data_IF_915841797968
#
_entry.id   IF_915841797968
#
_cell.length_a   1.000
_cell.length_b   1.000
_cell.length_c   1.000
_cell.angle_alpha   90.00
_cell.angle_beta   90.00
_cell.angle_gamma   90.00
#
_symmetry.space_group_name_H-M   'P 1'
#
loop_
_entity.id
_entity.type
_entity.pdbx_description
1 polymer ?
#
# COMPACT_ATOMS: atom_id res chain seq x y z
N UNK A 1 -0.97 -11.18 23.86
CA UNK A 1 -0.74 -11.83 22.53
C UNK A 1 0.30 -11.53 22.31
N UNK A 2 1.05 -12.40 21.08
CA UNK A 2 2.35 -11.93 20.40
C UNK A 2 2.45 -10.41 19.50
N UNK A 3 3.32 -9.96 19.47
CA UNK A 3 2.88 -8.78 18.89
C UNK A 3 2.80 -9.07 17.33
N UNK A 4 2.27 -8.04 15.85
CA UNK A 4 2.64 -8.50 15.04
C UNK A 4 3.94 -9.08 14.08
N UNK A 5 5.14 -7.78 14.81
CA UNK A 5 6.28 -8.48 13.92
C UNK A 5 6.97 -9.31 15.15
N UNK A 6 6.50 -9.68 16.35
CA UNK A 6 7.50 -10.67 16.83
C UNK A 6 6.71 -12.24 16.33
N UNK A 7 5.82 -12.57 15.32
CA UNK A 7 4.87 -13.60 14.95
C UNK A 7 5.52 -14.02 14.06
N UNK A 8 6.60 -15.42 14.38
CA UNK A 8 7.12 -16.39 13.35
C UNK A 8 5.72 -16.92 11.97
N UNK A 9 5.73 -15.84 11.11
CA UNK A 9 4.68 -16.15 10.73
C UNK A 9 4.65 -17.52 9.39
N UNK A 10 5.94 -18.33 9.17
CA UNK A 10 6.30 -19.10 8.22
C UNK A 10 6.36 -20.29 9.25
N UNK A 11 6.41 -20.23 10.09
CA UNK A 11 6.16 -21.46 11.21
C UNK A 11 4.78 -21.96 11.81
N UNK A 12 3.90 -20.71 11.36
CA UNK A 12 2.40 -21.12 11.58
C UNK A 12 1.62 -22.43 10.76
N UNK A 13 0.73 -22.88 11.16
CA UNK A 13 -0.40 -23.88 10.09
C UNK A 13 -0.69 -23.06 9.63
N UNK A 14 -1.34 -23.66 8.39
CA UNK A 14 -2.68 -22.51 6.90
C UNK A 14 -3.60 -22.17 7.57
N UNK A 15 -4.52 -22.83 8.22
CA UNK A 15 -5.37 -22.21 9.24
C UNK A 15 -4.94 -21.09 10.29
N UNK A 16 -3.84 -21.01 10.66
CA UNK A 16 -2.91 -19.75 11.51
C UNK A 16 -2.49 -18.89 10.65
N UNK A 17 -2.33 -19.05 9.51
CA UNK A 17 -1.74 -18.13 8.25
C UNK A 17 -3.12 -17.34 7.70
N UNK A 18 -4.03 -18.39 7.87
CA UNK A 18 -5.22 -17.34 7.54
C UNK A 18 -5.90 -16.41 8.09
N UNK A 19 -5.96 -16.99 9.31
CA UNK A 19 -6.78 -15.93 10.07
C UNK A 19 -5.80 -14.73 11.03
N UNK A 20 -4.28 -14.67 10.54
CA UNK A 20 -3.10 -13.70 10.69
C UNK A 20 -3.41 -12.70 9.75
N UNK A 21 -3.84 -13.11 8.44
CA UNK A 21 -3.87 -12.03 7.30
C UNK A 21 -5.74 -11.37 7.44
N UNK A 22 -6.78 -12.61 7.69
CA UNK A 22 -8.22 -11.69 8.04
C UNK A 22 -8.18 -10.73 9.03
N UNK A 23 -7.26 -11.11 10.16
CA UNK A 23 -7.19 -10.14 11.70
C UNK A 23 -5.82 -9.05 11.48
N UNK A 24 -5.63 -8.75 10.03
CA UNK A 24 -3.92 -8.11 10.06
C UNK A 24 -4.35 -6.94 10.66
N UNK A 25 -5.21 -5.86 10.32
CA UNK A 25 -5.18 -4.65 10.67
C UNK A 25 -5.46 -4.61 12.21
N UNK A 26 -6.68 -5.29 12.62
CA UNK A 26 -6.38 -5.64 14.27
C UNK A 26 -5.28 -5.43 14.96
N UNK A 27 -4.40 -6.86 14.32
CA UNK A 27 -3.44 -6.89 14.97
C UNK A 27 -2.11 -5.99 14.80
N UNK A 28 -2.47 -4.76 13.58
CA UNK A 28 -1.39 -4.07 13.46
C UNK A 28 -1.88 -2.75 14.40
N UNK A 29 -3.29 -2.53 14.60
CA UNK A 29 -4.27 -1.11 15.39
C UNK A 29 -3.51 -1.84 16.89
N UNK A 30 -3.88 -3.14 17.64
CA UNK A 30 -3.04 -3.36 18.89
C UNK A 30 -1.38 -3.19 19.15
N UNK A 31 -0.81 -3.40 18.22
CA UNK A 31 1.00 -3.37 18.12
C UNK A 31 0.92 -2.04 18.00
N UNK A 32 0.24 -0.50 17.66
CA UNK A 32 0.52 0.40 17.74
C UNK A 32 -0.21 1.19 19.03
N UNK A 33 -1.37 0.62 19.57
CA UNK A 33 -2.06 1.46 20.09
C UNK A 33 -1.26 1.74 21.50
N UNK A 34 0.15 1.82 21.46
CA UNK A 34 0.64 2.17 22.42
C UNK A 34 1.64 3.29 22.15
N UNK A 35 1.46 3.27 20.90
CA UNK A 35 2.95 4.55 20.67
C UNK A 35 1.72 5.99 19.71
N UNK A 36 2.75 6.74 19.52
CA UNK A 36 2.61 8.05 18.85
C UNK A 36 1.98 7.33 17.53
N UNK A 37 0.77 8.50 16.73
CA UNK A 37 -0.05 8.91 15.85
C UNK A 37 1.58 8.57 14.41
N UNK A 38 2.40 9.60 15.08
CA UNK A 38 3.53 9.77 13.74
C UNK A 38 4.33 8.48 13.69
N UNK A 39 4.42 7.32 15.08
CA UNK A 39 5.19 6.33 14.55
C UNK A 39 4.23 5.33 13.88
N UNK A 40 2.93 5.45 14.06
CA UNK A 40 2.07 4.56 13.35
C UNK A 40 1.90 5.01 11.94
N UNK A 41 1.95 6.04 11.57
CA UNK A 41 1.34 6.83 10.04
C UNK A 41 2.98 6.54 9.27
N UNK A 42 4.65 6.62 10.13
CA UNK A 42 5.69 5.95 9.78
C UNK A 42 5.72 4.76 9.16
N UNK A 43 5.06 3.66 9.90
CA UNK A 43 5.24 2.76 9.92
C UNK A 43 4.48 1.87 8.38
N UNK A 44 3.08 2.60 8.04
CA UNK A 44 2.59 2.71 6.94
C UNK A 44 2.92 3.12 5.76
N UNK A 45 3.75 4.15 6.03
CA UNK A 45 4.65 4.73 4.63
C UNK A 45 5.79 4.33 4.33
N UNK A 46 6.47 3.15 5.19
CA UNK A 46 7.68 2.35 4.56
C UNK A 46 7.14 1.48 4.22
N UNK A 47 5.69 0.65 4.68
CA UNK A 47 5.29 -0.25 3.72
C UNK A 47 4.33 0.26 2.08
N UNK A 48 4.13 1.18 1.69
CA UNK A 48 3.55 1.97 0.95
C UNK A 48 4.88 1.98 -0.12
N UNK A 49 5.74 2.68 0.85
CA UNK A 49 7.14 2.84 0.15
C UNK A 49 7.65 1.49 -0.74
N UNK A 50 7.95 0.73 -0.14
CA UNK A 50 8.15 -0.83 -0.67
C UNK A 50 7.45 -1.55 -1.24
N UNK A 51 6.07 -0.89 -1.12
CA UNK A 51 5.42 -1.01 -2.23
C UNK A 51 5.27 -1.07 -3.78
N UNK A 52 5.18 0.33 -3.46
CA UNK A 52 5.40 1.44 -4.78
C UNK A 52 6.64 1.12 -5.41
N UNK A 53 7.84 1.31 -4.98
CA UNK A 53 9.10 0.58 -5.74
C UNK A 53 8.51 -0.81 -6.22
N UNK A 54 7.94 -1.68 -5.87
CA UNK A 54 8.07 -2.94 -6.50
C UNK A 54 6.87 -2.63 -7.76
N UNK A 55 5.70 -2.06 -7.18
CA UNK A 55 4.77 -1.62 -7.86
C UNK A 55 4.77 -1.05 -9.70
N UNK A 56 5.71 0.02 -9.04
CA UNK A 56 6.06 0.93 -10.10
C UNK A 56 6.94 0.45 -11.56
N UNK A 57 7.41 -0.52 -10.96
CA UNK A 57 8.01 -1.82 -12.17
C UNK A 57 7.23 -2.75 -12.70
N UNK A 58 5.93 -2.95 -12.59
CA UNK A 58 5.45 -3.36 -12.98
C UNK A 58 4.83 -3.44 -14.48
N UNK A 59 4.03 -3.86 -15.39
CA UNK A 59 3.75 -3.24 -16.52
C UNK A 59 4.76 -2.31 -17.44
N UNK A 60 5.79 -2.76 -17.64
CA UNK A 60 7.02 -1.99 -17.85
C UNK A 60 6.97 -1.12 -19.44
N UNK A 61 5.68 -1.70 -20.03
CA UNK A 61 5.22 -1.13 -20.98
C UNK A 61 4.13 0.47 -20.70
N UNK A 62 3.50 0.28 -19.85
CA UNK A 62 2.94 1.53 -18.94
C UNK A 62 3.87 2.06 -18.33
N UNK A 63 4.19 3.58 -18.62
CA UNK A 63 5.10 4.28 -17.26
C UNK A 63 3.79 4.43 -16.37
N UNK A 64 4.79 5.04 -14.94
CA UNK A 64 3.86 5.36 -13.78
C UNK A 64 3.78 6.25 -13.94
N UNK A 65 1.95 6.95 -13.87
CA UNK A 65 1.91 8.00 -13.67
C UNK A 65 2.70 9.17 -12.60
N UNK A 66 3.10 10.34 -13.24
CA UNK A 66 4.03 11.18 -12.41
C UNK A 66 3.43 11.56 -11.07
N UNK A 67 2.22 12.15 -11.20
CA UNK A 67 1.61 12.07 -9.52
C UNK A 67 1.77 11.14 -8.46
N UNK A 68 1.99 9.47 -9.21
CA UNK A 68 1.97 8.67 -7.82
C UNK A 68 3.57 8.81 -6.84
N UNK A 69 4.00 9.21 -7.86
CA UNK A 69 5.84 9.64 -7.35
C UNK A 69 5.72 10.81 -6.78
N UNK A 70 4.69 11.98 -6.83
CA UNK A 70 4.48 13.22 -6.52
C UNK A 70 3.51 12.73 -5.27
N UNK A 71 3.06 12.01 -5.04
CA UNK A 71 2.09 11.71 -3.31
C UNK A 71 3.16 11.23 -2.58
N UNK A 72 4.11 10.26 -2.80
CA UNK A 72 5.00 9.17 -2.29
C UNK A 72 5.96 10.49 -1.92
N UNK A 73 6.67 11.18 -2.26
CA UNK A 73 7.32 12.32 -1.88
C UNK A 73 7.17 13.77 -1.38
N UNK A 74 5.83 13.99 -1.40
CA UNK A 74 4.44 14.27 -0.80
C UNK A 74 4.53 13.70 1.24
N UNK A 75 4.19 13.07 1.15
CA UNK A 75 4.28 12.09 2.02
C UNK A 75 5.80 12.34 3.02
N UNK A 76 6.55 11.57 2.77
CA UNK A 76 8.21 11.72 2.84
C UNK A 76 8.35 12.78 3.33
N UNK A 77 7.80 14.20 2.51
CA UNK A 77 8.35 15.60 3.35
C UNK A 77 7.85 16.05 4.24
N UNK A 78 6.69 15.99 4.33
CA UNK A 78 5.45 15.72 5.34
C UNK A 78 6.20 15.17 6.64
N UNK A 79 6.58 14.18 6.60
CA UNK A 79 7.43 13.07 7.72
C UNK A 79 8.96 13.63 7.88
N UNK A 80 9.82 14.25 7.52
CA UNK A 80 10.70 14.70 7.27
C UNK A 80 10.57 16.00 8.28
N UNK A 81 9.00 16.50 7.73
CA UNK A 81 9.10 18.24 8.42
C UNK A 81 9.78 19.20 7.25
N UNK A 82 9.68 18.75 5.98
CA UNK A 82 10.43 19.43 5.03
C UNK A 82 9.18 20.87 4.63
N UNK A 83 7.96 20.12 4.57
CA UNK A 83 6.91 20.76 3.78
C UNK A 83 5.95 21.50 5.47
N UNK A 84 5.68 22.66 5.33
CA UNK A 84 4.04 23.14 6.35
C UNK A 84 3.13 22.42 6.57
N UNK A 85 2.60 21.91 7.36
CA UNK A 85 0.98 20.90 7.69
C UNK A 85 0.28 21.70 6.75
N UNK A 86 0.03 23.21 6.40
CA UNK A 86 -0.80 23.73 5.71
C UNK A 86 -0.75 23.88 4.17
N UNK A 87 0.27 22.81 3.77
CA UNK A 87 0.91 22.50 2.29
C UNK A 87 -0.21 21.44 2.15
N UNK A 88 0.61 20.35 3.23
CA UNK A 88 0.03 19.21 3.02
C UNK A 88 -1.25 19.16 2.97
N UNK A 89 -2.25 19.60 3.67
CA UNK A 89 -3.48 19.86 4.48
C UNK A 89 -4.35 19.87 2.77
N UNK A 90 -3.65 21.24 1.87
CA UNK A 90 -4.08 22.07 0.55
C UNK A 90 -3.53 20.79 -0.29
N UNK A 91 -2.76 20.32 -0.75
CA UNK A 91 -2.82 19.12 -1.39
C UNK A 91 -3.49 17.67 -0.71
N UNK A 92 -3.33 17.65 0.01
CA UNK A 92 -4.92 16.21 0.54
C UNK A 92 -5.68 16.58 0.15
N UNK A 93 -6.96 17.79 0.38
CA UNK A 93 -7.81 18.13 -0.21
C UNK A 93 -7.98 18.23 -1.64
N UNK A 94 -6.95 18.66 -2.31
CA UNK A 94 -7.30 18.77 -3.71
C UNK A 94 -7.18 16.65 -4.58
N UNK A 95 -6.32 16.44 -3.77
CA UNK A 95 -5.89 15.08 -4.00
C UNK A 95 -7.27 14.07 -4.16
N UNK A 96 -7.99 14.32 -2.48
CA UNK A 96 -9.38 13.15 -2.33
C UNK A 96 -10.35 13.75 -3.16
N UNK A 97 -10.29 15.07 -3.77
CA UNK A 97 -10.98 15.98 -4.34
C UNK A 97 -11.37 15.04 -5.81
N UNK A 98 -9.87 14.87 -6.38
CA UNK A 98 -9.52 14.05 -7.86
C UNK A 98 -10.37 12.78 -7.36
N UNK A 99 -9.46 11.95 -6.44
CA UNK A 99 -9.73 10.03 -6.15
C UNK A 99 -10.78 10.39 -6.11
N UNK A 100 -11.69 10.83 -5.21
CA UNK A 100 -13.06 10.67 -5.53
C UNK A 100 -13.53 10.53 -6.55
N UNK A 101 -13.83 11.36 -7.47
CA UNK A 101 -14.38 10.90 -9.06
C UNK A 101 -13.61 9.79 -10.09
N UNK A 102 -12.38 9.82 -9.44
CA UNK A 102 -11.81 8.60 -10.31
C UNK A 102 -11.86 7.33 -9.46
N UNK A 103 -12.18 7.00 -8.51
CA UNK A 103 -12.55 5.87 -7.62
C UNK A 103 -14.29 5.46 -7.86
N UNK A 104 -15.39 6.62 -7.52
CA UNK A 104 -16.54 6.69 -8.00
C UNK A 104 -17.89 7.01 -9.45
N UNK A 105 -16.24 8.13 -9.92
CA UNK A 105 -17.00 8.94 -11.26
C UNK A 105 -18.02 10.38 -10.49
N UNK A 106 -18.07 10.25 -9.14
CA UNK A 106 -18.67 11.53 -8.47
C UNK A 106 -17.83 12.95 -8.63
N UNK A 107 -18.56 13.68 -9.00
CA UNK A 107 -17.42 15.32 -9.37
C UNK A 107 -18.07 16.51 -8.16
N UNK A 108 -19.00 15.67 -7.68
CA UNK A 108 -19.96 16.99 -6.75
C UNK A 108 -18.68 17.17 -6.00
N UNK A 109 -17.72 16.92 -5.24
CA UNK A 109 -16.75 17.63 -4.61
C UNK A 109 -15.34 18.42 -5.31
N UNK A 110 -15.37 17.86 -6.76
CA UNK A 110 -14.61 18.66 -7.73
C UNK A 110 -15.24 19.80 -8.02
N UNK A 111 -16.15 19.70 -8.32
CA UNK A 111 -17.21 20.87 -8.56
C UNK A 111 -17.42 22.01 -7.65
N UNK A 112 -17.36 21.82 -6.00
CA UNK A 112 -16.77 22.85 -5.82
C UNK A 112 -15.75 24.11 -5.37
N UNK A 113 -14.74 23.64 -6.32
CA UNK A 113 -14.15 24.73 -6.51
C UNK A 113 -12.56 24.50 -7.24
N UNK A 114 -12.58 25.42 -8.56
CA UNK A 114 -11.75 25.86 -9.32
C UNK A 114 -10.47 25.10 -9.31
N UNK A 115 -10.10 25.37 -8.17
CA UNK A 115 -8.44 25.00 -7.27
C UNK A 115 -8.31 23.28 -7.40
N UNK A 116 -9.23 22.44 -8.01
CA UNK A 116 -9.61 21.15 -7.81
C UNK A 116 -9.18 20.55 -9.24
N UNK A 117 -9.75 21.57 -10.30
CA UNK A 117 -9.73 21.60 -11.25
C UNK A 117 -8.39 21.79 -11.69
N UNK A 118 -7.67 23.10 -11.45
CA UNK A 118 -6.37 23.33 -11.59
C UNK A 118 -5.74 22.28 -11.65
N UNK A 119 -5.47 21.55 -10.50
CA UNK A 119 -5.04 20.50 -9.53
C UNK A 119 -4.96 19.41 -10.77
N UNK A 120 -6.09 18.80 -11.24
CA UNK A 120 -6.17 17.60 -11.87
C UNK A 120 -5.27 17.81 -13.18
N UNK A 121 -5.86 19.17 -13.84
CA UNK A 121 -4.89 18.92 -15.05
C UNK A 121 -3.79 19.30 -14.71
N UNK A 122 -2.70 19.70 -13.62
CA UNK A 122 -1.73 19.95 -13.37
C UNK A 122 -1.09 18.63 -13.16
N UNK A 123 -1.55 17.82 -12.31
CA UNK A 123 -1.28 16.46 -11.99
C UNK A 123 -1.52 15.05 -12.88
N UNK A 124 -2.56 15.22 -13.26
CA UNK A 124 -3.47 14.06 -13.58
C UNK A 124 -3.40 14.01 -14.79
N UNK A 125 -2.67 14.89 -15.86
CA UNK A 125 -2.63 14.87 -17.47
C UNK A 125 -2.44 13.91 -18.24
N UNK A 126 -1.77 12.97 -17.67
CA UNK A 126 -1.29 11.62 -18.24
C UNK A 126 -1.84 10.10 -17.64
N UNK A 127 -3.26 10.41 -16.28
CA UNK A 127 -3.63 9.65 -16.00
C UNK A 127 -4.35 8.48 -16.64
N UNK A 128 -4.82 8.56 -17.61
CA UNK A 128 -6.16 7.65 -18.55
C UNK A 128 -5.29 6.78 -18.89
N UNK A 129 -3.39 6.96 -19.89
CA UNK A 129 -2.89 5.77 -19.55
C UNK A 129 -2.39 4.61 -18.32
N UNK A 130 -2.47 5.16 -17.70
CA UNK A 130 -2.01 4.40 -16.27
C UNK A 130 -2.91 3.77 -15.61
N UNK A 131 -4.69 4.73 -15.78
CA UNK A 131 -5.81 4.18 -14.72
C UNK A 131 -5.85 2.61 -14.44
N UNK A 132 -6.07 1.97 -15.78
CA UNK A 132 -6.25 0.65 -15.62
C UNK A 132 -5.47 -0.70 -14.20
N UNK A 133 -4.35 0.21 -14.25
CA UNK A 133 -3.02 -0.15 -13.67
C UNK A 133 -3.09 0.48 -11.78
N UNK A 134 -3.10 1.74 -11.83
CA UNK A 134 -2.52 2.15 -10.82
C UNK A 134 -3.41 2.98 -9.40
N UNK A 135 -5.38 2.85 -10.66
CA UNK A 135 -6.29 3.07 -9.70
C UNK A 135 -6.32 2.93 -8.48
N UNK A 136 -5.83 1.49 -7.93
CA UNK A 136 -5.86 1.02 -6.68
C UNK A 136 -4.62 1.44 -5.79
N UNK A 137 -3.75 1.59 -5.97
CA UNK A 137 -2.44 2.01 -5.34
C UNK A 137 -3.09 3.51 -5.16
N UNK A 138 -3.29 4.59 -6.47
CA UNK A 138 -3.24 5.40 -5.97
C UNK A 138 -5.52 6.04 -4.99
N UNK A 139 -6.02 4.69 -4.70
CA UNK A 139 -6.52 4.95 -3.90
C UNK A 139 -6.29 5.19 -2.27
N UNK A 140 -5.13 3.98 -2.38
CA UNK A 140 -5.06 3.19 -0.93
C UNK A 140 -3.76 4.04 -0.54
N UNK A 141 -2.75 4.82 -1.36
CA UNK A 141 -2.00 5.76 -1.31
C UNK A 141 -2.96 7.48 -0.65
N UNK A 142 -3.81 7.75 -0.97
CA UNK A 142 -4.70 8.91 -0.44
C UNK A 142 -4.89 8.58 0.73
N UNK A 143 -5.69 7.15 1.10
CA UNK A 143 -5.79 6.99 2.33
C UNK A 143 -4.80 7.27 3.58
N UNK A 144 -3.58 7.50 2.93
CA UNK A 144 -2.08 8.34 4.24
C UNK A 144 -2.64 9.50 4.25
N UNK A 145 -3.52 10.37 3.26
CA UNK A 145 -3.68 11.62 3.35
C UNK A 145 -4.98 11.97 4.21
N UNK A 146 -6.01 11.38 4.30
CA UNK A 146 -6.64 11.33 4.89
C UNK A 146 -6.46 11.02 6.74
N UNK A 147 -5.77 9.91 6.36
CA UNK A 147 -5.46 9.71 8.04
C UNK A 147 -4.71 10.87 8.86
N UNK A 148 -3.88 11.28 7.98
CA UNK A 148 -3.16 12.97 8.51
C UNK A 148 -3.65 13.41 8.60
N UNK A 149 -4.41 13.76 8.13
CA UNK A 149 -5.28 15.40 7.83
C UNK A 149 -6.54 15.06 8.89
N UNK A 150 -6.95 14.20 8.72
CA UNK A 150 -8.27 14.00 10.26
C UNK A 150 -7.62 13.15 11.56
N UNK A 151 -6.65 12.93 11.60
CA UNK A 151 -5.78 12.46 12.85
C UNK A 151 -6.61 11.38 13.23
N UNK A 152 -7.16 10.27 12.04
CA UNK A 152 -7.27 9.27 12.46
C UNK A 152 -6.22 7.89 11.69
N UNK A 153 -6.22 6.92 12.42
CA UNK A 153 -5.35 5.63 12.06
C UNK A 153 -6.29 4.64 11.87
N UNK A 154 -6.19 3.86 10.25
CA UNK A 154 -6.53 2.57 9.72
C UNK A 154 -5.85 1.85 8.84
N UNK A 155 -5.51 0.50 9.66
CA UNK A 155 -4.91 -0.46 8.73
C UNK A 155 -5.66 -0.50 7.55
N UNK A 156 -6.54 -0.59 7.44
CA UNK A 156 -7.33 -1.15 6.15
C UNK A 156 -6.77 -1.32 4.96
N UNK A 157 -6.22 -0.08 4.12
CA UNK A 157 -5.47 -0.42 3.15
C UNK A 157 -3.95 -1.13 2.95
N UNK A 158 -3.52 -1.31 4.41
CA UNK A 158 -1.96 -2.00 4.73
C UNK A 158 -2.82 -3.88 4.13
N UNK A 159 -3.95 -3.87 5.19
CA UNK A 159 -5.06 -4.83 4.59
C UNK A 159 -5.42 -5.31 3.44
N UNK A 160 -5.72 -4.50 2.45
CA UNK A 160 -6.04 -4.52 0.84
C UNK A 160 -4.89 -4.55 0.58
N UNK A 161 -4.04 -4.09 0.72
CA UNK A 161 -2.51 -4.27 -0.41
C UNK A 161 -2.09 -6.01 0.05
N UNK A 162 -1.92 -6.08 1.42
CA UNK A 162 -1.60 -7.59 1.71
C UNK A 162 -2.64 -8.89 1.07
N UNK A 163 -3.69 -8.88 1.43
CA UNK A 163 -4.41 -9.56 1.13
C UNK A 163 -5.24 -9.81 -0.10
N UNK A 164 -5.40 -8.46 -1.17
CA UNK A 164 -5.89 -8.75 -2.43
C UNK A 164 -4.70 -8.74 -3.26
N UNK A 165 -4.09 -7.14 -2.74
CA UNK A 165 -2.95 -7.19 -4.42
C UNK A 165 -2.06 -8.10 -4.35
N UNK A 166 -1.65 -8.02 -3.34
CA UNK A 166 -0.31 -9.37 -2.75
C UNK A 166 -1.33 -11.01 -3.01
N UNK A 167 -1.70 -11.43 -2.13
CA UNK A 167 -1.95 -12.61 -2.01
C UNK A 167 -2.72 -13.02 -2.98
N UNK A 168 -4.09 -12.15 -3.20
CA UNK A 168 -4.90 -12.99 -4.70
C UNK A 168 -4.28 -12.78 -5.81
N UNK A 169 -3.67 -11.81 -6.08
CA UNK A 169 -3.00 -11.28 -7.68
C UNK A 169 -1.45 -11.30 -8.13
N UNK A 170 -0.50 -10.86 -7.01
CA UNK A 170 0.69 -10.93 -7.72
C UNK A 170 1.42 -12.47 -7.01
N UNK A 171 1.20 -13.13 -5.73
CA UNK A 171 1.90 -13.76 -5.72
C UNK A 171 1.23 -15.19 -6.68
N UNK A 172 0.00 -15.34 -6.55
CA UNK A 172 -0.16 -16.71 -7.49
C UNK A 172 0.74 -17.02 -8.61
N UNK A 173 0.66 -15.09 -9.17
CA UNK A 173 0.79 -15.70 -10.76
C UNK A 173 2.53 -15.80 -10.49
N UNK A 174 2.92 -14.83 -9.33
CA UNK A 174 4.71 -15.09 -9.68
C UNK A 174 5.67 -16.67 -9.11
N UNK A 175 3.98 -17.15 -8.54
CA UNK A 175 4.21 -19.00 -7.80
C UNK A 175 3.64 -19.52 -8.95
N UNK A 176 3.17 -19.56 -10.17
CA UNK A 176 2.90 -20.37 -11.24
C UNK A 176 1.86 -20.59 -10.64
N UNK A 177 0.61 -20.41 -9.87
CA UNK A 177 -0.46 -21.10 -8.88
C UNK A 177 -1.35 -20.84 -10.29
N UNK A 178 -1.85 -22.22 -10.52
CA UNK A 178 -3.45 -22.71 -11.01
C UNK A 178 -4.92 -20.96 -10.57
N UNK A 179 -5.52 -20.71 -10.85
CA UNK A 179 -6.49 -20.09 -10.62
C UNK A 179 -7.47 -20.61 -9.39
N UNK A 180 -7.91 -20.08 -8.70
CA UNK A 180 -9.02 -20.42 -7.94
C UNK A 180 -9.96 -21.34 -8.64
N UNK A 181 -9.71 -22.44 -8.49
CA UNK A 181 -11.15 -23.68 -9.46
C UNK A 181 -12.56 -22.74 -8.92
N UNK A 182 -12.73 -22.45 -8.23
CA UNK A 182 -14.41 -22.11 -8.04
C UNK A 182 -14.64 -21.21 -6.67
N UNK A 183 -15.38 -19.97 -6.64
CA UNK A 183 -15.80 -19.22 -5.89
C UNK A 183 -16.25 -19.52 -4.12
N UNK A 184 -16.30 -20.84 -4.37
CA UNK A 184 -16.86 -21.31 -3.04
C UNK A 184 -15.80 -21.24 -1.81
N UNK A 185 -16.20 -20.86 -0.82
CA UNK A 185 -16.20 -20.54 0.60
C UNK A 185 -15.04 -21.69 0.96
N UNK A 186 -15.36 -23.02 0.91
CA UNK A 186 -14.23 -23.84 1.24
C UNK A 186 -13.26 -24.15 0.61
N UNK A 187 -13.21 -23.68 -0.95
CA UNK A 187 -12.20 -23.78 -2.21
C UNK A 187 -11.46 -22.84 -2.06
N UNK A 188 -11.70 -21.65 -1.71
CA UNK A 188 -11.17 -19.94 -1.76
C UNK A 188 -10.43 -20.30 -0.38
N UNK A 189 -11.09 -20.71 0.53
CA UNK A 189 -9.94 -20.73 2.02
C UNK A 189 -8.78 -21.51 1.55
N UNK A 190 -8.82 -22.62 1.12
CA UNK A 190 -8.22 -23.97 0.82
C UNK A 190 -6.93 -23.05 0.00
N UNK A 191 -7.34 -22.70 -0.90
CA UNK A 191 -6.66 -22.02 -2.29
C UNK A 191 -5.48 -20.73 -1.62
N UNK A 192 -6.76 -19.86 -0.69
CA UNK A 192 -5.65 -18.29 -0.03
C UNK A 192 -4.60 -19.56 1.16
N UNK A 193 -4.96 -20.44 1.90
CA UNK A 193 -3.98 -21.50 2.53
C UNK A 193 -3.00 -21.88 1.58
N UNK A 194 -3.35 -21.97 0.66
CA UNK A 194 -1.71 -22.47 -0.49
C UNK A 194 -0.97 -21.36 -0.58
N UNK A 195 -1.75 -20.20 -1.33
CA UNK A 195 -0.66 -19.12 -1.05
C UNK A 195 0.00 -18.70 -0.08
N UNK A 196 -0.44 -18.49 1.15
CA UNK A 196 0.40 -18.32 2.16
C UNK A 196 1.17 -19.24 2.59
N UNK A 197 0.96 -20.21 1.97
CA UNK A 197 2.47 -21.35 2.32
C UNK A 197 3.25 -21.03 1.76
N UNK A 198 3.43 -20.11 0.50
CA UNK A 198 4.75 -20.14 -0.92
C UNK A 198 5.43 -19.81 0.07
N UNK A 199 6.65 -19.69 -0.77
CA UNK A 199 8.04 -19.47 0.02
C UNK A 199 7.66 -17.51 -0.14
N UNK A 200 6.78 -17.28 -1.31
CA UNK A 200 7.02 -15.63 -1.56
C UNK A 200 6.32 -15.16 -0.76
N UNK A 201 5.07 -15.78 -0.45
CA UNK A 201 4.53 -14.62 0.48
C UNK A 201 4.74 -14.71 2.01
N UNK A 202 5.58 -15.84 2.04
CA UNK A 202 6.14 -16.05 3.66
C UNK A 202 7.17 -14.31 3.58
N UNK A 203 7.73 -14.56 2.65
CA UNK A 203 8.81 -13.55 2.35
C UNK A 203 7.86 -12.01 2.20
N UNK A 204 6.72 -11.78 1.99
CA UNK A 204 5.87 -10.91 1.78
C UNK A 204 5.66 -9.85 3.54
N UNK A 205 5.46 -11.38 4.23
CA UNK A 205 4.69 -10.94 5.78
C UNK A 205 6.41 -11.02 6.19
N UNK A 206 7.05 -11.19 6.07
CA UNK A 206 8.49 -11.27 6.98
C UNK A 206 9.48 -9.41 6.31
N UNK A 207 9.05 -8.99 5.25
CA UNK A 207 9.30 -7.52 4.65
C UNK A 207 8.08 -6.49 5.29
N UNK A 208 7.06 -6.74 5.68
CA UNK A 208 6.30 -5.88 6.30
C UNK A 208 6.33 -5.95 7.69
N UNK A 209 6.96 -6.81 8.55
CA UNK A 209 7.00 -7.21 10.06
C UNK A 209 8.44 -6.30 10.05
N UNK A 210 9.42 -5.98 9.04
CA UNK A 210 10.28 -5.77 9.23
C UNK A 210 10.49 -4.05 9.05
N UNK A 211 9.45 -3.56 8.16
CA UNK A 211 8.89 -2.44 8.28
C UNK A 211 8.58 -1.98 9.23
N UNK A 212 7.54 -2.60 9.95
CA UNK A 212 7.17 -2.40 11.41
C UNK A 212 8.27 -2.35 12.44
N UNK A 213 9.70 -2.86 12.23
CA UNK A 213 10.20 -2.98 13.14
C UNK A 213 11.01 -1.60 13.28
N UNK A 214 11.46 -1.62 11.94
CA UNK A 214 12.24 0.14 11.03
C UNK A 214 11.15 0.87 12.02
N UNK A 215 10.19 1.42 11.66
CA UNK A 215 9.29 2.13 11.95
C UNK A 215 8.71 2.41 13.64
N UNK A 216 9.77 1.26 14.82
CA UNK A 216 9.32 1.44 15.98
C UNK A 216 10.96 1.35 16.82
N UNK A 217 12.12 1.24 15.15
CA UNK A 217 13.18 1.78 15.91
C UNK A 217 13.73 3.34 16.29
N UNK A 218 12.93 3.70 16.16
CA UNK A 218 13.34 5.69 16.31
C UNK A 218 14.56 6.16 15.23
N UNK A 219 14.89 5.11 14.17
CA UNK A 219 15.83 6.23 13.09
C UNK A 219 14.82 7.14 12.64
N UNK A 220 16.15 8.37 12.08
CA UNK A 220 15.21 9.30 11.42
C UNK A 220 14.66 9.27 10.41
N UNK A 221 13.77 9.65 9.72
CA UNK A 221 12.39 9.45 8.36
C UNK A 221 13.82 9.79 7.43
N UNK A 222 14.59 10.69 7.57
CA UNK A 222 15.81 10.89 6.63
C UNK A 222 16.72 9.91 5.93
N UNK A 223 16.98 9.17 7.16
CA UNK A 223 18.11 7.96 6.90
C UNK A 223 17.04 6.98 6.54
N UNK A 224 15.84 6.74 6.76
CA UNK A 224 14.93 5.47 6.53
C UNK A 224 14.94 6.22 5.08
N UNK A 225 14.58 7.55 4.65
CA UNK A 225 14.00 7.87 3.06
C UNK A 225 14.92 6.98 2.81
N UNK A 226 16.28 7.18 2.70
CA UNK A 226 17.63 6.87 2.00
C UNK A 226 17.41 5.42 1.74
N UNK A 227 17.40 4.71 3.12
CA UNK A 227 17.15 3.14 2.70
C UNK A 227 16.39 2.94 1.78
N UNK A 228 15.00 2.99 2.31
CA UNK A 228 13.97 3.13 1.50
C UNK A 228 13.97 3.01 -0.28
N UNK A 229 14.81 3.72 -0.78
CA UNK A 229 14.79 3.80 -1.99
C UNK A 229 15.50 2.78 -3.01
N UNK A 230 15.63 1.55 -2.17
CA UNK A 230 16.51 0.28 -3.01
C UNK A 230 15.85 -1.04 -1.92
N UNK A 231 14.22 -0.79 -1.19
CA UNK A 231 14.00 -1.65 -0.67
C UNK A 231 12.31 -1.77 -1.27
N UNK A 232 11.96 -2.82 -1.71
CA UNK A 232 11.24 -3.68 -2.79
C UNK A 232 10.14 -4.93 -1.89
N UNK A 233 9.17 -5.18 -2.00
CA UNK A 233 8.57 -6.40 -2.27
C UNK A 233 8.82 -7.63 -2.77
N UNK A 234 9.10 -6.97 -3.96
CA UNK A 234 9.73 -8.31 -5.12
C UNK A 234 10.65 -7.91 -5.80
N UNK A 235 11.81 -8.17 -6.28
CA UNK A 235 12.95 -8.07 -6.98
C UNK A 235 12.78 -7.40 -8.57
N UNK A 236 13.31 -6.49 -8.35
CA UNK A 236 13.08 -5.92 -10.27
C UNK A 236 12.71 -6.70 -11.15
N UNK A 237 13.57 -7.80 -10.97
CA UNK A 237 13.61 -8.52 -12.22
C UNK A 237 12.13 -9.79 -12.15
N UNK A 238 11.40 -9.63 -10.80
CA UNK A 238 10.53 -10.36 -10.81
C UNK A 238 9.06 -9.44 -11.04
N UNK A 239 9.21 -7.67 -10.51
CA UNK A 239 8.10 -6.94 -11.02
C UNK A 239 7.98 -7.11 -12.65
N UNK A 240 9.21 -7.13 -13.28
CA UNK A 240 9.30 -6.92 -14.83
C UNK A 240 8.33 -8.38 -15.57
N UNK A 241 8.32 -9.35 -14.66
CA UNK A 241 7.46 -10.48 -15.02
C UNK A 241 5.76 -10.65 -15.25
N UNK A 242 5.59 -9.30 -13.98
CA UNK A 242 3.81 -9.31 -14.00
C UNK A 242 3.49 -8.40 -15.12
N UNK A 243 2.56 -8.79 -15.51
CA UNK A 243 2.34 -8.21 -16.46
C UNK A 243 0.91 -7.83 -16.18
N UNK A 244 -0.01 -7.09 -17.65
CA UNK A 244 -1.28 -6.48 -17.54
C UNK A 244 -2.18 -7.50 -16.77
N UNK A 245 -2.37 -9.13 -17.03
CA UNK A 245 -3.28 -9.59 -16.67
C UNK A 245 -3.30 -10.07 -15.43
N UNK A 246 -1.86 -9.46 -14.38
CA UNK A 246 -2.29 -9.39 -12.93
C UNK A 246 -2.68 -8.15 -11.96
N UNK A 247 -3.01 -7.89 -13.08
CA UNK A 247 -3.79 -6.30 -12.41
C UNK A 247 -5.04 -6.30 -12.01
#
# INVERSE_FOLDING_TARGET
MAKLHEIDFAALSGAEKSKFILDLKDLAEECFAAYPFEVTINAQLLIFTRWWNSYRLMVPEIPAPEILETIMEMLWDYQEGKIEPSEFMRFADCLDAVVIEIATGDTEKLDKDEAYYDFKAQYFWNWAEGEPYYNIFLIDASSLFEEIREHIIDWNCVQSIVDCDLADLKVPFLEEMDEAPDCTANVLEKWSQEVYNTPTFCEVISLLQRDIQNALSGMPMAELRKQYQSEYVFSPEDCAKITEEAF
#
